data_IF_395380695172
#
_entry.id   IF_395380695172
#
_cell.length_a   1.000
_cell.length_b   1.000
_cell.length_c   1.000
_cell.angle_alpha   90.00
_cell.angle_beta   90.00
_cell.angle_gamma   90.00
#
_symmetry.space_group_name_H-M   'P 1'
#
loop_
_entity.id
_entity.type
_entity.pdbx_description
1 polymer ?
#
# COMPACT_ATOMS: atom_id res chain seq x y z
N UNK A 1 31.16 -11.79 1.96
CA UNK A 1 30.15 -11.49 1.02
C UNK A 1 28.76 -11.15 1.33
N UNK A 2 28.09 -9.78 1.20
CA UNK A 2 26.49 -9.35 1.79
C UNK A 2 25.44 -9.91 0.68
N UNK A 3 25.39 -11.17 1.19
CA UNK A 3 24.07 -11.83 0.41
C UNK A 3 22.92 -10.34 0.44
N UNK A 4 22.76 -10.23 -0.92
CA UNK A 4 22.26 -9.12 -1.72
C UNK A 4 20.94 -10.04 -1.75
N UNK A 5 19.82 -9.64 -0.09
CA UNK A 5 18.73 -10.01 -0.63
C UNK A 5 17.72 -9.30 -1.29
N UNK A 6 16.71 -10.12 -2.10
CA UNK A 6 15.30 -9.74 -2.77
C UNK A 6 14.88 -9.17 -1.49
N UNK A 7 14.07 -7.94 -2.72
CA UNK A 7 13.36 -6.89 -1.41
C UNK A 7 11.89 -7.05 -2.49
N UNK A 8 10.59 -8.06 -1.30
CA UNK A 8 9.84 -8.61 -2.29
C UNK A 8 8.25 -7.91 -1.72
N UNK A 9 7.79 -6.99 -2.59
CA UNK A 9 6.36 -6.61 -2.20
C UNK A 9 5.16 -7.66 -2.91
N UNK A 10 4.39 -8.22 -1.69
CA UNK A 10 3.41 -9.26 -2.06
C UNK A 10 2.27 -8.04 -2.08
N UNK A 11 1.51 -7.84 -2.71
CA UNK A 11 -0.32 -7.11 -2.45
C UNK A 11 -1.51 -8.45 -3.07
N UNK A 12 -1.87 -8.11 -2.35
CA UNK A 12 -3.45 -9.45 -2.27
C UNK A 12 -4.46 -8.59 -2.06
N UNK A 13 -5.26 -8.70 -3.46
CA UNK A 13 -6.65 -8.22 -3.34
C UNK A 13 -7.53 -8.73 -3.71
N UNK A 14 -8.74 -8.41 -3.63
CA UNK A 14 -10.01 -9.58 -4.34
C UNK A 14 -9.55 -10.70 -5.06
N UNK A 15 -9.78 -10.15 -6.34
CA UNK A 15 -9.66 -11.41 -7.67
C UNK A 15 -8.22 -11.54 -7.80
N UNK A 16 -7.14 -10.98 -7.08
CA UNK A 16 -5.31 -11.69 -7.60
C UNK A 16 -4.68 -10.96 -6.46
N UNK A 17 -3.73 -11.83 -6.25
CA UNK A 17 -2.69 -11.54 -5.90
C UNK A 17 -1.12 -11.27 -6.82
N UNK A 18 -0.76 -10.26 -6.37
CA UNK A 18 0.54 -9.95 -7.46
C UNK A 18 1.99 -9.47 -6.89
N UNK A 19 3.05 -9.97 -7.07
CA UNK A 19 4.39 -9.97 -6.32
C UNK A 19 5.47 -9.25 -7.58
N UNK A 20 5.88 -8.01 -7.05
CA UNK A 20 7.59 -7.66 -7.36
C UNK A 20 8.53 -7.63 -6.28
N UNK A 21 9.54 -8.69 -6.83
CA UNK A 21 10.80 -8.40 -6.47
C UNK A 21 11.99 -8.08 -7.24
N UNK A 22 12.47 -6.88 -6.26
CA UNK A 22 13.37 -5.87 -7.11
C UNK A 22 14.57 -6.23 -5.94
N UNK A 23 15.95 -6.13 -6.58
CA UNK A 23 17.37 -6.31 -5.92
C UNK A 23 17.85 -4.66 -6.06
N UNK A 24 18.40 -4.23 -5.08
CA UNK A 24 19.40 -2.81 -4.78
C UNK A 24 20.72 -2.82 -5.87
N UNK A 25 20.84 -2.00 -6.26
CA UNK A 25 22.00 -2.10 -7.26
C UNK A 25 22.79 -0.70 -6.77
N UNK A 26 23.85 -0.82 -7.38
CA UNK A 26 24.90 0.54 -7.60
C UNK A 26 24.34 1.82 -8.09
N UNK A 27 23.01 1.73 -9.37
CA UNK A 27 22.45 2.43 -10.12
C UNK A 27 20.97 2.34 -10.01
N UNK A 28 20.06 2.00 -8.80
CA UNK A 28 18.87 1.91 -8.93
C UNK A 28 18.92 0.61 -8.32
N UNK A 29 17.48 0.33 -8.71
CA UNK A 29 16.54 -0.71 -8.21
C UNK A 29 16.50 -2.33 -9.70
N UNK A 30 16.64 -2.85 -9.64
CA UNK A 30 16.82 -4.12 -10.54
C UNK A 30 15.53 -4.86 -10.24
N UNK A 31 14.54 -4.93 -11.38
CA UNK A 31 13.64 -6.10 -11.74
C UNK A 31 14.23 -7.42 -11.67
N UNK A 32 14.07 -8.20 -10.27
CA UNK A 32 14.57 -9.55 -10.27
C UNK A 32 13.88 -10.24 -10.85
N UNK A 33 11.76 -10.43 -10.36
CA UNK A 33 10.66 -11.17 -10.74
C UNK A 33 9.61 -10.42 -10.63
N UNK A 34 8.44 -10.59 -11.36
CA UNK A 34 7.53 -10.56 -11.18
C UNK A 34 6.16 -11.63 -11.55
N UNK A 35 5.15 -11.26 -10.64
CA UNK A 35 4.13 -12.84 -10.56
C UNK A 35 2.89 -12.04 -9.84
N UNK A 36 2.02 -12.93 -10.81
CA UNK A 36 0.79 -12.81 -11.22
C UNK A 36 -0.07 -13.88 -10.80
N UNK A 37 -1.37 -13.70 -9.93
CA UNK A 37 -2.33 -15.10 -9.67
C UNK A 37 -3.48 -14.46 -9.57
N UNK A 38 -4.23 -15.03 -10.39
CA UNK A 38 -5.90 -15.16 -10.43
C UNK A 38 -6.29 -15.69 -9.30
N UNK A 39 -6.98 -15.16 -7.54
CA UNK A 39 -7.57 -16.00 -6.69
C UNK A 39 -9.09 -16.33 -6.89
N UNK A 40 -9.23 -17.49 -6.08
CA UNK A 40 -10.83 -17.70 -6.14
C UNK A 40 -11.06 -16.36 -5.18
N UNK A 41 -13.31 -15.97 -5.78
CA UNK A 41 -13.64 -15.02 -5.42
C UNK A 41 -13.82 -15.53 -3.91
N UNK A 42 -14.01 -16.67 -3.12
CA UNK A 42 -14.37 -16.90 -2.08
C UNK A 42 -13.22 -16.33 -0.64
N UNK A 43 -11.70 -16.36 -1.72
CA UNK A 43 -10.44 -15.51 -0.81
C UNK A 43 -10.67 -14.90 0.18
N UNK A 44 -10.86 -14.13 0.00
CA UNK A 44 -10.72 -12.45 0.41
C UNK A 44 -11.88 -11.42 -0.32
N UNK A 45 -12.95 -10.80 0.64
CA UNK A 45 -14.07 -9.71 0.28
C UNK A 45 -14.04 -8.65 1.14
N UNK A 46 -14.15 -7.58 0.35
CA UNK A 46 -13.77 -6.28 0.71
C UNK A 46 -12.34 -6.07 2.26
N UNK A 47 -11.99 -6.55 1.76
CA UNK A 47 -10.05 -6.71 2.53
C UNK A 47 -10.07 -7.78 3.52
N UNK A 48 -10.82 -8.98 3.56
CA UNK A 48 -11.16 -9.65 4.71
C UNK A 48 -10.61 -10.58 4.28
N UNK A 49 -10.10 -11.95 4.72
CA UNK A 49 -9.45 -13.07 4.47
C UNK A 49 -10.92 -14.09 4.57
N UNK A 50 -11.26 -15.27 4.00
CA UNK A 50 -12.23 -16.26 4.27
C UNK A 50 -11.82 -17.27 3.84
N UNK A 51 -11.45 -17.65 2.82
CA UNK A 51 -10.67 -19.52 2.97
C UNK A 51 -9.46 -19.18 2.25
N UNK A 52 -8.70 -18.87 4.00
CA UNK A 52 -6.95 -18.75 4.00
C UNK A 52 -6.56 -20.39 3.04
N UNK A 53 -7.05 -21.68 3.22
CA UNK A 53 -6.47 -22.49 2.55
C UNK A 53 -6.17 -22.76 1.07
N UNK A 54 -6.92 -21.87 0.49
CA UNK A 54 -6.32 -22.27 -1.08
C UNK A 54 -5.48 -21.20 -1.53
N UNK A 55 -5.58 -19.77 -0.92
CA UNK A 55 -5.06 -18.58 -0.59
C UNK A 55 -2.97 -19.26 0.17
N UNK A 56 -2.72 -19.71 0.97
CA UNK A 56 -1.73 -20.77 1.24
C UNK A 56 -1.19 -21.66 0.26
N UNK A 57 -2.13 -22.31 -0.46
CA UNK A 57 -1.90 -23.22 -1.93
C UNK A 57 -1.00 -22.81 -2.42
N UNK A 58 -1.55 -21.58 -3.23
CA UNK A 58 -1.56 -20.54 -4.18
C UNK A 58 0.24 -19.85 -3.62
N UNK A 59 0.11 -19.68 -2.50
CA UNK A 59 1.34 -18.54 -2.39
C UNK A 59 2.67 -19.80 -1.88
N UNK A 60 2.43 -20.72 -1.62
CA UNK A 60 3.30 -21.99 -1.16
C UNK A 60 4.03 -22.21 -2.36
N UNK A 61 2.99 -22.60 -3.70
CA UNK A 61 3.96 -22.72 -4.80
C UNK A 61 4.50 -21.40 -5.04
N UNK A 62 4.07 -20.88 -5.23
CA UNK A 62 5.01 -19.42 -5.48
C UNK A 62 6.19 -19.16 -4.75
N UNK A 63 6.08 -19.32 -3.67
CA UNK A 63 7.52 -19.21 -2.50
C UNK A 63 8.74 -20.20 -2.79
N UNK A 64 8.43 -21.60 -3.89
CA UNK A 64 8.96 -22.24 -4.31
C UNK A 64 9.97 -21.52 -5.43
N UNK A 65 9.51 -20.63 -6.23
CA UNK A 65 10.50 -19.72 -7.45
C UNK A 65 11.10 -18.27 -6.85
N UNK A 66 11.22 -18.22 -5.36
CA UNK A 66 11.50 -17.43 -4.73
C UNK A 66 13.39 -17.58 -3.97
N UNK A 67 14.13 -16.96 -4.27
CA UNK A 67 15.64 -17.20 -3.04
C UNK A 67 14.89 -17.51 -1.84
N UNK A 68 15.64 -18.43 -1.10
CA UNK A 68 15.38 -18.66 0.37
C UNK A 68 15.73 -17.33 1.31
N UNK A 69 16.22 -16.51 1.05
CA UNK A 69 16.09 -15.37 1.73
C UNK A 69 15.87 -14.00 1.61
N UNK A 70 14.72 -13.51 1.88
CA UNK A 70 14.00 -12.43 0.65
C UNK A 70 13.72 -11.33 2.36
N UNK A 71 13.35 -10.22 2.07
CA UNK A 71 12.32 -9.03 2.66
C UNK A 71 11.62 -8.86 1.83
N UNK A 72 10.46 -9.74 3.01
CA UNK A 72 8.99 -9.99 2.49
C UNK A 72 8.37 -8.72 2.95
N UNK A 73 7.14 -7.84 2.17
CA UNK A 73 6.74 -6.82 2.39
C UNK A 73 5.04 -6.68 2.21
N UNK A 74 4.87 -6.57 2.67
CA UNK A 74 2.91 -6.65 2.42
C UNK A 74 2.38 -5.35 2.83
N UNK A 75 0.98 -5.40 2.48
CA UNK A 75 -0.08 -4.05 2.86
C UNK A 75 -1.13 -5.17 3.31
N UNK A 76 -1.76 -3.89 3.87
CA UNK A 76 -3.03 -4.28 4.41
C UNK A 76 -4.21 -3.66 4.04
N UNK A 77 -5.05 -4.31 3.66
CA UNK A 77 -5.93 -3.11 2.87
C UNK A 77 -6.78 -2.27 3.43
N UNK A 78 -6.94 -0.77 2.78
CA UNK A 78 -6.97 0.49 2.88
C UNK A 78 -8.88 0.45 3.85
N UNK A 79 -9.32 -0.60 3.38
CA UNK A 79 -10.34 -0.23 3.87
C UNK A 79 -10.33 -1.05 5.56
N UNK A 80 -9.25 -1.74 5.55
CA UNK A 80 -9.40 -2.28 7.17
C UNK A 80 -8.41 -1.29 8.56
N UNK A 81 -8.33 -0.18 8.04
CA UNK A 81 -7.18 0.20 8.59
C UNK A 81 -8.15 1.86 9.25
N UNK A 82 -7.85 2.20 10.68
CA UNK A 82 -9.09 2.87 10.51
C UNK A 82 -7.66 4.13 11.08
N UNK A 83 -7.27 5.19 10.94
CA UNK A 83 -6.18 6.44 11.57
C UNK A 83 -7.08 7.43 12.06
N UNK A 84 -6.38 8.14 13.10
CA UNK A 84 -6.53 8.90 14.10
C UNK A 84 -5.29 10.34 14.75
N UNK A 85 -5.42 11.06 14.35
CA UNK A 85 -4.20 12.03 14.28
C UNK A 85 -4.23 12.85 15.88
N UNK A 86 -2.81 12.96 17.03
CA UNK A 86 -2.98 13.10 17.76
C UNK A 86 -1.94 14.29 17.73
N UNK A 87 -1.94 15.22 18.88
CA UNK A 87 -0.63 16.21 19.22
C UNK A 87 0.50 15.62 19.60
N UNK A 88 1.86 15.94 19.02
CA UNK A 88 3.01 14.91 19.54
C UNK A 88 3.60 15.26 20.93
N UNK A 89 3.62 14.17 21.46
CA UNK A 89 3.92 14.46 22.80
C UNK A 89 5.19 14.89 23.35
N UNK A 90 5.61 15.35 24.56
CA UNK A 90 6.43 15.84 24.25
C UNK A 90 8.01 15.34 24.28
N UNK A 91 8.71 15.50 23.58
CA UNK A 91 10.36 14.88 23.55
C UNK A 91 11.09 14.31 24.63
N UNK A 92 10.75 14.49 25.90
CA UNK A 92 11.11 14.30 27.25
C UNK A 92 10.01 12.44 27.54
N UNK A 93 9.13 12.34 27.03
CA UNK A 93 8.28 11.07 27.63
C UNK A 93 9.00 9.87 26.38
N UNK A 94 9.64 8.91 27.16
CA UNK A 94 10.50 7.85 26.22
C UNK A 94 9.64 6.49 26.21
N UNK A 95 10.22 5.43 25.34
CA UNK A 95 9.56 4.52 25.30
C UNK A 95 9.82 3.95 27.10
N UNK A 96 9.06 3.01 27.33
CA UNK A 96 7.33 2.65 26.92
C UNK A 96 6.60 3.59 27.48
N UNK A 97 7.01 4.95 28.22
CA UNK A 97 5.30 5.76 28.63
C UNK A 97 5.04 6.79 27.41
N UNK A 98 5.65 6.60 26.42
CA UNK A 98 5.55 7.37 25.10
C UNK A 98 4.04 6.31 24.75
N UNK A 99 4.41 5.00 24.37
CA UNK A 99 3.48 4.53 23.15
C UNK A 99 2.05 4.06 24.79
N UNK A 100 2.38 3.99 25.84
CA UNK A 100 1.26 3.76 26.70
C UNK A 100 0.23 5.28 26.85
N UNK A 101 0.70 6.37 26.48
CA UNK A 101 0.59 7.92 26.60
C UNK A 101 -0.43 8.28 25.00
N UNK A 102 0.42 7.40 24.02
CA UNK A 102 0.24 7.77 22.68
C UNK A 102 -1.84 6.97 22.56
N UNK A 103 -1.09 5.45 23.68
CA UNK A 103 -2.29 4.54 23.20
C UNK A 103 -3.87 5.07 24.00
N UNK A 104 -3.38 5.30 25.23
CA UNK A 104 -4.50 5.93 25.74
C UNK A 104 -5.34 7.60 25.49
N UNK A 105 -4.24 8.35 24.46
CA UNK A 105 -4.65 9.12 23.72
C UNK A 105 -5.67 8.95 22.26
N UNK A 106 -5.29 7.81 21.52
CA UNK A 106 -5.79 7.58 20.54
C UNK A 106 -6.85 6.35 21.07
N UNK A 107 -7.28 5.81 22.26
CA UNK A 107 -8.43 5.20 22.68
C UNK A 107 -9.52 6.26 22.84
N UNK A 108 -9.56 7.52 23.49
CA UNK A 108 -10.52 8.42 23.02
C UNK A 108 -11.34 9.00 21.66
N UNK A 109 -10.21 8.45 20.73
CA UNK A 109 -10.90 9.21 19.50
C UNK A 109 -11.07 7.06 18.73
N UNK A 110 -10.34 6.47 18.95
CA UNK A 110 -10.77 4.91 17.86
C UNK A 110 -12.18 4.79 18.68
N UNK A 111 -13.11 4.11 17.34
CA UNK A 111 -14.34 3.40 17.47
C UNK A 111 -13.88 2.29 18.19
N UNK A 112 -13.38 1.54 18.88
CA UNK A 112 -12.95 -0.18 19.11
C UNK A 112 -12.27 -0.23 20.63
N UNK A 113 -12.02 -0.81 21.02
CA UNK A 113 -11.71 -0.97 22.07
C UNK A 113 -10.20 -1.58 21.68
N UNK A 114 -8.90 -0.60 22.37
CA UNK A 114 -7.72 -0.38 22.25
C UNK A 114 -7.05 -2.77 22.45
N UNK A 115 -7.71 -3.14 23.23
CA UNK A 115 -7.62 -4.57 23.27
C UNK A 115 -7.22 -5.02 21.89
N UNK A 116 -8.14 -4.46 21.47
CA UNK A 116 -8.44 -5.66 19.85
C UNK A 116 -7.98 -4.78 18.73
N UNK A 117 -7.26 -4.06 19.24
CA UNK A 117 -6.30 -3.22 18.33
C UNK A 117 -4.85 -3.34 18.14
N UNK A 118 -4.36 -3.41 16.94
CA UNK A 118 -3.02 -3.13 16.73
C UNK A 118 -2.41 -1.89 16.11
N UNK A 119 -1.67 -0.92 17.50
CA UNK A 119 -1.47 0.21 16.64
C UNK A 119 -0.35 0.67 16.25
N UNK A 120 0.00 1.40 15.37
CA UNK A 120 1.64 2.11 15.07
C UNK A 120 1.05 3.12 15.07
N UNK A 121 2.56 4.16 14.91
CA UNK A 121 2.33 5.76 15.00
C UNK A 121 3.79 6.55 14.62
N UNK A 122 3.73 7.42 13.99
CA UNK A 122 4.58 8.14 13.13
C UNK A 122 4.24 9.85 13.46
N UNK A 123 5.16 10.20 12.86
CA UNK A 123 5.42 12.09 12.46
C UNK A 123 4.31 11.94 11.23
N UNK A 124 3.97 12.90 11.14
CA UNK A 124 2.64 13.74 9.76
C UNK A 124 3.85 14.02 9.05
N UNK A 125 4.19 13.52 8.18
CA UNK A 125 5.23 14.10 7.02
C UNK A 125 5.28 16.14 7.16
N UNK A 126 4.31 16.38 7.05
CA UNK A 126 3.91 17.98 6.64
C UNK A 126 3.86 18.70 7.85
N UNK A 127 3.51 18.47 9.32
CA UNK A 127 3.27 18.44 10.61
C UNK A 127 4.18 18.18 11.47
N UNK A 128 5.22 18.67 12.17
CA UNK A 128 5.97 17.60 12.72
C UNK A 128 5.40 18.08 14.17
N UNK A 129 4.19 18.70 14.48
CA UNK A 129 3.76 18.54 15.42
C UNK A 129 2.51 18.13 16.18
N UNK A 130 2.21 16.92 14.95
CA UNK A 130 1.05 15.25 14.75
C UNK A 130 1.61 14.39 14.53
N UNK A 131 1.04 13.47 15.11
CA UNK A 131 1.19 11.71 15.27
C UNK A 131 0.27 11.57 14.46
N UNK A 132 0.86 10.41 13.04
CA UNK A 132 -0.53 9.51 12.96
C UNK A 132 -0.77 8.76 13.39
N UNK A 133 -1.42 8.08 14.11
CA UNK A 133 -1.62 6.65 14.68
C UNK A 133 -2.89 6.16 13.59
N UNK A 134 -2.49 4.44 13.22
CA UNK A 134 -2.88 4.12 12.35
C UNK A 134 -3.14 2.91 13.60
N UNK A 135 -4.22 2.30 13.26
CA UNK A 135 -5.26 0.99 13.78
C UNK A 135 -5.37 -0.03 13.00
N UNK A 136 -5.13 -1.04 13.55
CA UNK A 136 -5.63 -2.36 12.57
C UNK A 136 -6.20 -3.23 13.63
N UNK A 137 -7.67 -4.40 13.13
CA UNK A 137 -7.91 -5.20 14.41
C UNK A 137 -6.76 -6.53 14.38
N UNK A 138 -6.24 -6.85 15.69
CA UNK A 138 -5.36 -7.90 15.72
C UNK A 138 -5.76 -9.03 14.74
N UNK A 139 -6.87 -9.34 15.72
CA UNK A 139 -7.83 -10.84 14.92
C UNK A 139 -7.45 -10.95 13.51
N UNK A 140 -7.41 -9.96 12.80
CA UNK A 140 -7.39 -9.84 10.98
C UNK A 140 -5.68 -9.45 10.68
N UNK A 141 -5.23 -9.12 11.73
CA UNK A 141 -4.08 -9.13 11.11
C UNK A 141 -2.85 -10.46 11.57
N UNK A 142 -3.52 -10.84 13.41
CA UNK A 142 -2.68 -12.25 13.24
C UNK A 142 -3.30 -13.13 11.92
N UNK A 143 -4.30 -13.44 11.66
CA UNK A 143 -5.09 -13.66 10.23
C UNK A 143 -4.61 -13.74 9.19
N UNK A 144 -3.96 -12.40 9.10
CA UNK A 144 -3.11 -12.76 7.72
C UNK A 144 -1.23 -12.93 8.14
N UNK A 145 -0.76 -12.85 9.01
CA UNK A 145 0.38 -13.66 9.32
C UNK A 145 0.24 -15.01 9.54
N UNK A 146 -0.69 -15.88 10.19
CA UNK A 146 -0.68 -17.23 10.14
C UNK A 146 -0.86 -17.72 8.75
N UNK A 147 -1.59 -16.82 8.00
CA UNK A 147 -1.77 -17.61 6.23
C UNK A 147 -0.52 -17.48 5.86
N UNK A 148 0.41 -16.36 5.48
CA UNK A 148 1.40 -16.44 4.97
C UNK A 148 2.75 -16.82 5.70
N UNK A 149 2.53 -17.53 6.99
CA UNK A 149 3.69 -18.02 7.57
C UNK A 149 3.47 -19.52 7.49
N UNK A 150 2.23 -20.26 7.39
CA UNK A 150 1.53 -21.62 6.72
C UNK A 150 2.27 -21.58 5.16
N UNK A 151 2.56 -20.61 4.57
CA UNK A 151 3.13 -20.44 3.72
C UNK A 151 4.85 -20.07 3.10
N UNK A 152 5.44 -20.61 4.36
CA UNK A 152 6.52 -20.11 4.96
C UNK A 152 7.35 -18.32 4.32
N UNK A 153 5.92 -17.68 4.18
CA UNK A 153 6.01 -16.02 4.00
C UNK A 153 6.31 -15.55 5.32
N UNK A 154 7.15 -14.58 5.73
CA UNK A 154 7.48 -14.16 6.83
C UNK A 154 7.37 -12.76 6.36
N UNK A 155 6.70 -11.67 6.64
CA UNK A 155 6.62 -10.64 6.54
C UNK A 155 7.54 -9.78 7.32
N UNK A 156 8.46 -8.72 6.84
CA UNK A 156 9.26 -8.03 8.13
C UNK A 156 8.35 -6.55 7.88
N UNK A 157 7.58 -6.16 6.83
CA UNK A 157 6.79 -4.77 6.73
C UNK A 157 5.70 -5.64 6.68
N UNK A 158 4.59 -4.74 7.36
CA UNK A 158 3.24 -4.64 7.17
C UNK A 158 3.06 -3.32 6.47
N UNK A 159 2.21 -2.78 5.36
CA UNK A 159 2.48 -1.45 4.87
C UNK A 159 1.22 -0.67 4.81
N UNK A 160 0.53 -0.03 4.29
CA UNK A 160 -0.45 0.79 4.03
C UNK A 160 -0.78 0.54 2.85
N UNK A 161 -1.77 0.26 2.06
CA UNK A 161 -1.80 0.25 0.59
C UNK A 161 -1.59 1.46 -0.26
N UNK A 162 -2.24 2.91 0.71
CA UNK A 162 -2.24 3.70 -0.14
C UNK A 162 -0.80 4.35 -0.01
N UNK A 163 0.02 4.26 1.58
CA UNK A 163 1.33 4.31 1.22
C UNK A 163 2.58 3.87 0.71
N UNK A 164 2.10 2.35 -0.12
CA UNK A 164 2.72 1.71 -1.09
C UNK A 164 2.76 2.34 -2.10
N UNK A 165 1.12 2.57 -2.36
CA UNK A 165 1.10 3.27 -4.00
C UNK A 165 1.92 4.92 -3.74
N UNK A 166 2.55 5.58 -2.83
CA UNK A 166 2.97 6.69 -2.62
C UNK A 166 4.47 6.65 -2.93
N UNK A 167 4.86 5.19 -2.50
CA UNK A 167 6.42 5.07 -2.47
C UNK A 167 6.43 4.03 -3.26
N UNK A 168 5.62 3.89 -4.78
CA UNK A 168 5.79 3.40 -6.03
C UNK A 168 6.04 4.69 -6.73
N UNK A 169 5.41 5.12 -6.76
CA UNK A 169 4.96 6.79 -7.32
C UNK A 169 6.21 7.70 -7.60
N UNK A 170 6.58 7.76 -5.99
CA UNK A 170 8.22 8.45 -5.59
C UNK A 170 9.55 7.67 -6.72
N UNK A 171 9.39 6.55 -6.28
CA UNK A 171 10.55 5.69 -7.15
C UNK A 171 10.34 5.81 -8.38
N UNK A 172 9.11 6.39 -8.99
CA UNK A 172 9.12 6.01 -10.34
C UNK A 172 9.48 7.97 -11.39
N UNK A 173 9.82 8.32 -10.04
CA UNK A 173 9.52 9.54 -10.31
C UNK A 173 8.35 10.69 -10.69
N UNK A 174 7.27 10.60 -10.08
CA UNK A 174 5.94 11.06 -10.18
C UNK A 174 6.29 12.13 -9.24
N UNK A 175 5.71 13.03 -9.62
CA UNK A 175 5.59 14.56 -9.03
C UNK A 175 5.26 14.19 -7.68
N UNK A 176 5.94 15.24 -6.35
CA UNK A 176 5.52 14.80 -5.22
C UNK A 176 3.97 15.85 -4.55
N UNK A 177 3.71 16.79 -5.01
CA UNK A 177 2.81 17.55 -4.92
C UNK A 177 1.54 16.70 -6.22
N UNK A 178 1.48 15.70 -6.61
CA UNK A 178 0.27 14.80 -7.69
C UNK A 178 -0.44 14.46 -6.58
N UNK A 179 -1.95 14.28 -7.05
CA UNK A 179 -2.61 13.03 -6.00
C UNK A 179 -2.60 11.95 -6.77
N UNK A 180 -2.43 10.81 -5.85
CA UNK A 180 -2.44 9.24 -6.72
C UNK A 180 -3.87 8.69 -6.74
N UNK A 181 -4.32 8.21 -8.06
CA UNK A 181 -5.40 7.81 -7.77
C UNK A 181 -5.06 6.33 -8.68
N UNK A 182 -5.44 5.13 -7.85
CA UNK A 182 -5.17 3.70 -8.48
C UNK A 182 -6.76 3.08 -8.83
N UNK A 183 -6.70 2.69 -9.76
CA UNK A 183 -8.32 1.94 -10.41
C UNK A 183 -7.62 0.18 -9.08
N UNK A 184 -8.94 0.50 -8.45
CA UNK A 184 -8.85 -1.28 -8.39
C UNK A 184 -9.82 -2.01 -9.12
N UNK A 185 -10.36 -3.56 -8.96
CA UNK A 185 -11.21 -4.40 -9.80
C UNK A 185 -12.50 -3.87 -9.03
N UNK A 186 -13.11 -3.39 -8.12
CA UNK A 186 -13.87 -3.43 -7.71
C UNK A 186 -13.80 -1.60 -7.05
N UNK A 187 -13.47 -0.89 -7.44
CA UNK A 187 -13.29 0.68 -6.40
C UNK A 187 -12.63 1.33 -6.79
N UNK A 188 -11.63 2.39 -6.29
CA UNK A 188 -10.58 3.06 -6.43
C UNK A 188 -10.18 4.13 -5.19
N UNK A 189 -9.28 4.08 -5.26
CA UNK A 189 -8.07 4.03 -4.13
C UNK A 189 -7.32 5.64 -4.72
N UNK A 190 -7.70 6.47 -3.37
CA UNK A 190 -6.72 7.83 -3.85
C UNK A 190 -5.69 7.82 -2.69
N UNK A 191 -4.47 8.32 -3.08
CA UNK A 191 -4.08 9.35 -2.11
C UNK A 191 -3.46 10.86 -1.92
N UNK A 192 -2.89 11.39 -0.88
CA UNK A 192 -2.75 12.86 -1.27
C UNK A 192 -1.55 12.87 -1.43
N UNK A 193 -1.32 14.09 -2.09
CA UNK A 193 0.49 14.60 -2.26
C UNK A 193 1.12 14.61 -1.29
N UNK A 194 2.01 14.13 -1.42
CA UNK A 194 3.59 14.21 -0.14
C UNK A 194 3.64 15.09 0.70
N UNK A 195 3.85 16.42 0.12
CA UNK A 195 3.76 17.54 0.62
C UNK A 195 2.57 18.03 1.18
N UNK A 196 1.68 17.55 1.76
CA UNK A 196 0.35 18.01 2.27
C UNK A 196 0.18 16.73 3.47
N UNK A 197 -1.20 16.99 4.65
CA UNK A 197 -1.09 16.08 5.18
C UNK A 197 -1.53 14.48 4.65
N UNK A 198 -1.08 13.65 5.10
CA UNK A 198 -1.23 12.33 4.58
C UNK A 198 -2.71 11.72 4.45
N UNK A 199 -3.37 11.40 3.66
CA UNK A 199 -4.93 11.27 3.61
C UNK A 199 -5.06 10.43 2.05
N UNK A 200 -6.10 9.57 2.59
CA UNK A 200 -6.39 8.58 1.53
C UNK A 200 -7.68 8.37 1.50
N UNK A 201 -8.70 7.86 0.60
CA UNK A 201 -10.06 7.32 0.27
C UNK A 201 -10.20 5.94 -0.43
N UNK A 202 -11.26 5.74 -0.78
CA UNK A 202 -11.72 5.06 -1.63
C UNK A 202 -13.47 5.15 -1.96
N UNK A 203 -13.40 5.29 -3.11
CA UNK A 203 -14.51 5.41 -3.96
C UNK A 203 -15.19 3.76 -4.83
N UNK A 204 -16.51 3.25 -4.24
CA UNK A 204 -17.02 2.67 -4.60
C UNK A 204 -17.40 2.92 -6.24
N UNK A 205 -17.95 1.83 -6.98
CA UNK A 205 -18.07 1.77 -8.77
C UNK A 205 -19.29 2.47 -8.83
N UNK A 206 -20.01 2.33 -7.51
CA UNK A 206 -21.39 2.84 -7.62
C UNK A 206 -21.55 4.44 -7.34
N UNK A 207 -20.22 4.73 -6.65
CA UNK A 207 -20.08 6.57 -6.76
C UNK A 207 -19.54 7.17 -7.90
N UNK A 208 -19.15 6.67 -8.51
CA UNK A 208 -18.70 6.71 -9.83
C UNK A 208 -19.47 7.09 -11.32
N UNK A 209 -20.29 8.09 -11.29
CA UNK A 209 -21.55 8.28 -12.59
C UNK A 209 -20.64 7.58 -13.76
N UNK A 210 -19.44 8.03 -14.24
CA UNK A 210 -19.22 7.83 -15.26
C UNK A 210 -17.36 7.53 -15.12
N UNK A 211 -17.11 6.61 -15.09
CA UNK A 211 -14.97 5.76 -15.05
C UNK A 211 -14.48 6.88 -16.32
N UNK A 212 -14.91 7.36 -17.09
CA UNK A 212 -14.36 8.40 -18.26
C UNK A 212 -14.27 9.62 -17.69
N UNK A 213 -15.11 9.97 -16.59
CA UNK A 213 -15.54 11.16 -16.61
C UNK A 213 -15.32 11.55 -15.05
N UNK A 214 -14.28 11.46 -14.18
CA UNK A 214 -14.35 11.58 -13.30
C UNK A 214 -14.46 12.57 -12.71
N UNK A 215 -14.35 14.04 -13.01
CA UNK A 215 -14.34 15.43 -12.37
C UNK A 215 -15.12 15.27 -11.53
N UNK A 216 -16.51 14.90 -11.64
CA UNK A 216 -17.88 15.16 -10.65
C UNK A 216 -17.31 14.67 -9.06
N UNK A 217 -16.47 13.27 -9.48
CA UNK A 217 -16.69 12.56 -7.97
C UNK A 217 -15.18 13.18 -7.57
N UNK A 218 -14.12 13.70 -8.32
CA UNK A 218 -12.44 14.31 -7.80
C UNK A 218 -12.77 15.48 -7.07
N UNK A 219 -14.16 16.15 -7.90
CA UNK A 219 -14.53 17.74 -6.91
C UNK A 219 -13.48 18.01 -6.03
N UNK A 220 -14.35 17.65 -4.82
CA UNK A 220 -13.93 17.47 -3.09
C UNK A 220 -12.59 17.24 -3.52
N UNK A 221 -11.79 16.65 -3.78
CA UNK A 221 -10.54 16.11 -3.73
C UNK A 221 -9.90 17.49 -4.34
N UNK A 222 -10.18 17.91 -5.63
CA UNK A 222 -9.87 19.25 -6.36
C UNK A 222 -9.47 20.32 -5.31
N UNK A 223 -10.48 20.85 -4.36
CA UNK A 223 -11.07 21.39 -4.09
C UNK A 223 -10.00 21.64 -1.99
N UNK A 224 -10.00 20.45 -1.65
CA UNK A 224 -9.52 19.84 -0.48
C UNK A 224 -7.82 20.24 -0.72
N UNK A 225 -7.21 19.91 -1.64
CA UNK A 225 -5.73 19.99 -2.24
C UNK A 225 -5.12 20.84 -2.92
N UNK A 226 -6.29 21.84 -3.47
CA UNK A 226 -5.74 22.65 -4.07
C UNK A 226 -5.12 22.47 -5.62
N UNK A 227 -5.61 20.84 -6.40
CA UNK A 227 -5.69 20.57 -7.35
C UNK A 227 -5.62 21.63 -8.60
N UNK A 228 -4.75 21.40 -9.48
CA UNK A 228 -4.99 21.79 -10.76
C UNK A 228 -5.04 20.71 -11.99
N UNK A 229 -5.89 21.12 -13.07
CA UNK A 229 -5.81 20.20 -14.04
C UNK A 229 -4.32 19.41 -14.48
N UNK A 230 -4.39 18.02 -14.32
CA UNK A 230 -3.11 17.49 -14.49
C UNK A 230 -2.40 16.80 -13.35
N UNK A 231 -2.77 17.60 -12.44
CA UNK A 231 -1.81 16.87 -10.54
C UNK A 231 -2.54 15.50 -10.56
N UNK A 232 -3.54 14.73 -11.25
CA UNK A 232 -3.26 13.49 -10.73
C UNK A 232 -3.10 12.42 -11.79
N UNK A 233 -2.35 12.18 -11.10
CA UNK A 233 -1.61 10.84 -11.57
C UNK A 233 -1.94 9.06 -11.50
N UNK A 234 -2.64 8.34 -12.30
CA UNK A 234 -3.53 7.60 -12.55
C UNK A 234 -2.14 6.20 -12.71
N UNK A 235 -2.62 4.82 -12.63
CA UNK A 235 -2.43 3.56 -12.89
C UNK A 235 -3.90 2.79 -12.35
N UNK A 236 -4.02 1.34 -12.70
CA UNK A 236 -4.85 0.80 -13.46
C UNK A 236 -4.50 -1.17 -12.79
N UNK A 237 -5.74 -1.96 -11.95
CA UNK A 237 -5.28 -3.32 -12.22
C UNK A 237 -6.05 -3.58 -13.49
N UNK A 238 -7.08 -2.60 -14.00
CA UNK A 238 -7.61 -3.09 -15.24
C UNK A 238 -7.35 -2.46 -16.29
N UNK A 239 -7.49 -3.23 -17.78
CA UNK A 239 -6.70 -3.14 -18.75
C UNK A 239 -7.63 -1.90 -19.69
N UNK A 240 -8.24 -0.63 -19.06
CA UNK A 240 -8.94 0.30 -19.47
C UNK A 240 -8.11 1.48 -20.09
N UNK A 241 -9.08 2.42 -20.44
CA UNK A 241 -7.94 3.82 -21.24
C UNK A 241 -8.39 4.75 -19.80
N UNK A 242 -7.21 5.19 -19.15
CA UNK A 242 -7.69 6.26 -18.28
C UNK A 242 -8.32 7.18 -18.12
N UNK A 243 -8.83 7.39 -17.60
CA UNK A 243 -10.19 9.19 -17.12
C UNK A 243 -9.93 9.97 -18.24
N UNK A 244 -10.54 10.83 -18.39
CA UNK A 244 -9.77 12.06 -19.01
C UNK A 244 -9.60 12.88 -17.81
N UNK A 245 -8.47 13.87 -17.87
CA UNK A 245 -8.34 15.06 -17.20
C UNK A 245 -6.64 14.53 -15.74
N UNK A 246 -6.30 12.74 -16.24
CA UNK A 246 -5.41 12.45 -15.70
C UNK A 246 -4.13 11.72 -16.29
N UNK A 247 -3.20 11.67 -15.52
CA UNK A 247 -1.81 11.39 -16.12
C UNK A 247 -1.36 9.78 -15.87
N UNK A 248 -1.30 9.33 -16.87
CA UNK A 248 -1.29 7.73 -16.70
C UNK A 248 0.07 7.65 -16.01
N UNK A 249 1.04 6.77 -15.66
CA UNK A 249 2.21 6.40 -14.86
C UNK A 249 2.40 5.07 -14.64
N UNK A 250 3.28 4.65 -14.90
CA UNK A 250 4.09 3.18 -14.73
C UNK A 250 4.85 2.97 -13.49
N UNK A 251 4.39 2.22 -12.50
CA UNK A 251 5.83 1.82 -11.49
C UNK A 251 6.94 1.24 -11.95
N UNK A 252 6.89 0.54 -13.06
CA UNK A 252 8.14 0.37 -13.68
C UNK A 252 9.37 1.32 -13.88
N UNK A 253 8.81 2.59 -13.92
CA UNK A 253 9.71 3.71 -14.50
C UNK A 253 10.75 3.72 -13.15
N UNK A 254 10.41 3.12 -11.65
CA UNK A 254 10.98 3.28 -10.96
C UNK A 254 12.37 1.87 -10.96
N UNK A 255 12.39 1.26 -12.13
CA UNK A 255 13.44 0.12 -11.75
C UNK A 255 14.48 0.57 -13.33
N UNK A 256 15.92 0.67 -12.71
CA UNK A 256 17.03 1.16 -13.75
C UNK A 256 16.99 0.20 -14.46
N UNK A 257 16.80 -1.24 -14.23
CA UNK A 257 17.13 -2.91 -14.66
C UNK A 257 16.04 -3.33 -14.73
N UNK A 258 15.62 -4.26 -15.79
CA UNK A 258 15.11 -5.28 -15.69
C UNK A 258 15.44 -6.43 -16.30
N UNK A 259 15.26 -7.44 -15.75
CA UNK A 259 15.86 -8.60 -16.06
C UNK A 259 14.79 -9.75 -16.63
N UNK A 260 13.52 -9.75 -16.08
CA UNK A 260 12.23 -10.10 -16.81
C UNK A 260 11.48 -9.72 -18.07
N UNK A 261 11.19 -9.65 -19.02
CA UNK A 261 10.20 -8.88 -19.68
C UNK A 261 9.47 -8.17 -18.95
N UNK A 262 8.55 -7.40 -18.77
CA UNK A 262 7.82 -6.60 -18.24
C UNK A 262 6.42 -7.30 -18.30
N UNK A 263 5.37 -7.40 -17.54
CA UNK A 263 3.94 -7.72 -17.45
C UNK A 263 3.40 -6.64 -18.54
N UNK A 264 1.93 -7.19 -19.31
CA UNK A 264 1.43 -6.22 -20.11
C UNK A 264 0.58 -5.15 -19.54
N UNK A 265 0.22 -5.65 -18.26
CA UNK A 265 -0.48 -4.02 -17.39
C UNK A 265 0.67 -4.23 -16.64
N UNK A 266 1.18 -3.24 -16.90
CA UNK A 266 2.44 -2.41 -15.60
C UNK A 266 1.84 -1.78 -14.67
N UNK A 267 0.53 -0.95 -14.49
CA UNK A 267 -0.29 -0.57 -13.47
C UNK A 267 -1.02 -1.33 -12.18
N UNK A 268 -1.13 -2.51 -12.95
CA UNK A 268 -1.62 -3.53 -11.72
C UNK A 268 -0.32 -3.76 -11.09
N UNK A 269 0.41 -3.50 -10.87
CA UNK A 269 1.60 -3.90 -10.09
C UNK A 269 2.22 -2.89 -9.21
N UNK A 270 1.35 -1.47 -9.21
CA UNK A 270 1.87 -0.52 -8.69
C UNK A 270 2.05 -0.14 -7.05
N UNK A 271 0.77 -1.45 -6.72
CA UNK A 271 0.70 -1.74 -4.63
C UNK A 271 2.08 -2.54 -4.52
N UNK A 272 2.69 -3.42 -5.29
CA UNK A 272 3.48 -4.28 -5.66
C UNK A 272 4.82 -3.83 -5.45
N UNK A 273 4.78 -3.11 -6.44
CA UNK A 273 6.17 -2.03 -6.82
C UNK A 273 6.55 -1.42 -5.55
N UNK A 274 5.47 -0.66 -5.42
CA UNK A 274 5.72 0.05 -4.20
C UNK A 274 6.47 -0.30 -2.75
N UNK A 275 5.77 -1.48 -2.10
CA UNK A 275 6.15 -2.25 -0.92
C UNK A 275 7.64 -2.85 -1.46
N UNK A 276 7.87 -3.22 -3.23
CA UNK A 276 9.26 -3.55 -3.03
C UNK A 276 9.95 -2.19 -2.75
N UNK A 277 10.19 -1.22 -3.02
CA UNK A 277 11.32 0.22 -3.21
C UNK A 277 10.95 0.83 -2.03
N UNK A 278 9.67 0.12 -1.10
CA UNK A 278 9.79 1.57 -0.14
C UNK A 278 11.02 1.60 0.71
N UNK A 279 11.56 2.76 1.72
CA UNK A 279 12.33 2.73 2.36
C UNK A 279 13.02 2.43 3.23
N UNK A 280 13.71 1.60 4.08
CA UNK A 280 13.73 1.56 5.42
C UNK A 280 13.22 2.11 6.53
N UNK A 281 12.31 1.91 7.20
CA UNK A 281 12.27 3.10 8.80
C UNK A 281 13.13 3.54 9.23
N UNK A 282 12.89 4.52 9.70
CA UNK A 282 13.88 5.12 10.00
C UNK A 282 14.07 5.40 11.31
#
# INVERSE_FOLDING_TARGET
MRHCSWYVGLDIQNDYARAIAVQRRRNGWQLRHWWQQPLPQVVMRQGILHETEQLIAILSRWRHSLPSTISLRICLPAQRIIQVRLPLPDNRLKEPHRHTFISASAAKQLPLAMESLAIDYRVEPCDDQRLIVTAARREELAQWQHCLAQARLFPEVIELTPCALQSAASAAGVSRESLLLHRLSDGWLWASPHGLPFQFGLFDDDEVADPNSLGPTLAPLYLAHKLCDGDIYYTSVIDTAPPKGVQNWSPFAAFSQMSPPIPPNCGAFAIAAGLAVRPADQ
#
